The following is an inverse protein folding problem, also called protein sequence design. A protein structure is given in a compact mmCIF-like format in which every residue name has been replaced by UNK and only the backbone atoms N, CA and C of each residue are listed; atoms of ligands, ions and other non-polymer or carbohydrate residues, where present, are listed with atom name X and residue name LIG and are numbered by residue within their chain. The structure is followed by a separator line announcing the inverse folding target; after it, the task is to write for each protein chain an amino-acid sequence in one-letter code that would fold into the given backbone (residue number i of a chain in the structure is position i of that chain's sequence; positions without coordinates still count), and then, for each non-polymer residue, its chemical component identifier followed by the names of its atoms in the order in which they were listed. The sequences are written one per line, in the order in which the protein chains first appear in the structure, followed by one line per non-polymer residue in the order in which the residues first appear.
data_IF_591815650752
#
_entry.id   IF_591815650752
#
_cell.length_a   1.000
_cell.length_b   1.000
_cell.length_c   1.000
_cell.angle_alpha   90.00
_cell.angle_beta   90.00
_cell.angle_gamma   90.00
#
_symmetry.space_group_name_H-M   'P 1'
#
loop_
_entity.id
_entity.type
_entity.pdbx_description
1 polymer ?
#
# COMPACT_ATOMS: atom_id res chain seq x y z
N UNK A 1 28.17 2.39 10.32
CA UNK A 1 29.12 2.00 9.43
C UNK A 1 28.59 2.60 8.11
N UNK A 2 30.05 2.60 7.27
CA UNK A 2 29.76 3.66 6.50
C UNK A 2 29.37 2.63 4.96
N UNK A 3 28.33 3.91 4.05
CA UNK A 3 27.80 3.19 3.21
C UNK A 3 29.35 2.74 1.97
N UNK A 4 29.16 1.24 1.27
CA UNK A 4 29.80 0.94 0.72
C UNK A 4 29.46 1.36 -0.42
N UNK A 5 30.73 2.25 -1.11
CA UNK A 5 30.83 3.42 -2.47
C UNK A 5 30.70 2.14 -3.71
N UNK A 6 29.55 2.67 -4.32
CA UNK A 6 28.58 1.79 -5.59
C UNK A 6 27.45 1.07 -4.92
N UNK A 7 26.71 1.13 -3.65
CA UNK A 7 25.87 0.31 -3.56
C UNK A 7 24.62 1.37 -3.64
N UNK A 8 23.48 1.12 -4.02
CA UNK A 8 22.00 1.43 -4.25
C UNK A 8 21.43 2.41 -3.15
N UNK A 9 21.65 3.26 -3.28
CA UNK A 9 21.37 4.96 -1.98
C UNK A 9 20.22 3.55 -0.58
N UNK A 10 19.25 3.10 -1.36
CA UNK A 10 18.52 2.52 -0.35
C UNK A 10 18.72 1.23 1.22
N UNK A 11 20.08 0.73 0.38
CA UNK A 11 20.79 -0.34 1.09
C UNK A 11 21.48 0.42 2.17
N UNK A 12 20.58 0.14 3.57
CA UNK A 12 21.24 0.64 4.58
C UNK A 12 20.95 2.39 4.79
N UNK A 13 20.15 2.78 3.92
CA UNK A 13 19.58 4.31 4.32
C UNK A 13 18.42 3.83 5.52
N UNK A 14 18.13 5.06 6.04
CA UNK A 14 17.49 5.86 7.25
C UNK A 14 16.98 6.36 6.51
N UNK A 15 15.13 5.73 6.45
CA UNK A 15 14.11 6.56 5.71
C UNK A 15 12.91 7.18 6.60
N UNK A 16 12.87 8.30 6.86
CA UNK A 16 12.09 9.05 7.84
C UNK A 16 10.64 9.00 7.09
N UNK A 17 9.74 9.09 7.86
CA UNK A 17 7.85 8.98 7.49
C UNK A 17 7.76 10.40 8.08
N UNK A 18 7.06 10.90 6.67
CA UNK A 18 5.97 12.23 7.50
C UNK A 18 4.91 11.71 7.14
N UNK A 19 3.77 12.10 8.16
CA UNK A 19 2.33 12.04 8.13
C UNK A 19 2.30 13.78 7.96
N UNK A 20 1.57 13.97 6.90
CA UNK A 20 1.51 15.60 6.40
C UNK A 20 0.68 16.08 7.80
N UNK A 21 -0.71 15.60 7.60
CA UNK A 21 -1.81 15.50 8.82
C UNK A 21 -1.56 16.30 9.99
N UNK A 22 0.02 15.83 10.54
CA UNK A 22 0.30 15.83 11.73
C UNK A 22 1.53 16.72 11.80
N UNK A 23 2.27 16.96 10.76
CA UNK A 23 4.19 17.19 11.20
C UNK A 23 4.01 18.55 11.40
N UNK A 24 3.26 19.57 10.14
CA UNK A 24 4.05 20.80 10.59
C UNK A 24 2.50 21.72 9.70
N UNK A 25 1.64 22.31 10.68
CA UNK A 25 0.49 22.84 10.03
C UNK A 25 1.60 24.86 9.79
N UNK A 26 1.26 25.25 8.17
CA UNK A 26 1.95 26.19 8.10
C UNK A 26 1.13 27.61 7.57
N UNK A 27 -0.37 27.30 7.71
CA UNK A 27 -1.29 28.40 7.58
C UNK A 27 -2.35 28.78 9.00
N UNK A 28 -2.07 28.06 9.90
CA UNK A 28 -2.74 28.12 11.22
C UNK A 28 -4.29 27.32 11.23
N UNK A 29 -4.43 26.25 10.58
CA UNK A 29 -5.58 25.69 10.25
C UNK A 29 -5.95 24.32 11.25
N UNK A 30 -5.13 23.98 12.13
CA UNK A 30 -4.96 22.89 12.46
C UNK A 30 -4.51 21.56 11.62
N UNK A 31 -4.20 21.58 10.62
CA UNK A 31 -3.55 20.48 10.06
C UNK A 31 -2.21 20.90 9.16
N UNK A 32 -1.33 19.74 8.97
CA UNK A 32 0.08 19.84 8.62
C UNK A 32 -0.41 19.62 7.27
N UNK A 33 0.48 20.14 6.52
CA UNK A 33 0.50 20.37 5.35
C UNK A 33 1.81 20.45 4.37
N UNK A 34 1.40 20.16 2.95
CA UNK A 34 3.02 20.30 2.31
C UNK A 34 3.93 21.71 2.46
N UNK A 35 3.47 22.65 2.46
CA UNK A 35 4.24 23.64 2.85
C UNK A 35 4.87 23.70 4.59
N UNK A 36 4.32 23.62 4.87
CA UNK A 36 4.92 22.69 5.90
C UNK A 36 5.74 21.75 6.11
N UNK A 37 5.87 20.54 5.78
CA UNK A 37 7.10 19.84 5.41
C UNK A 37 8.09 20.47 4.83
N UNK A 38 8.04 21.51 3.54
CA UNK A 38 8.69 22.17 2.82
C UNK A 38 9.67 23.22 4.04
N UNK A 39 9.09 23.65 5.02
CA UNK A 39 9.80 24.73 6.05
C UNK A 39 10.59 23.50 6.50
N UNK A 40 10.02 22.37 7.01
CA UNK A 40 11.03 21.76 8.09
C UNK A 40 12.07 21.12 7.38
N UNK A 41 12.59 20.66 5.99
CA UNK A 41 13.21 19.94 5.18
C UNK A 41 14.38 19.97 5.84
N UNK A 42 14.97 21.19 6.42
CA UNK A 42 16.08 21.65 6.72
C UNK A 42 16.67 20.48 8.14
N UNK A 43 15.68 20.73 9.19
CA UNK A 43 15.60 19.77 10.43
C UNK A 43 15.62 18.16 9.85
N UNK A 44 14.99 17.97 8.99
CA UNK A 44 15.27 16.54 8.65
C UNK A 44 16.32 15.79 7.84
N UNK A 45 16.61 16.67 7.21
CA UNK A 45 18.18 16.28 6.42
C UNK A 45 18.95 16.36 8.22
N UNK A 46 18.92 17.55 8.56
CA UNK A 46 19.75 17.63 10.09
C UNK A 46 19.71 16.72 10.42
N UNK A 47 18.91 15.61 10.64
CA UNK A 47 18.78 13.94 11.38
C UNK A 47 19.65 13.08 10.69
N UNK A 48 20.33 13.19 10.00
CA UNK A 48 20.88 12.28 8.60
C UNK A 48 20.49 11.39 8.74
N UNK A 49 19.36 11.67 7.70
CA UNK A 49 18.44 10.73 6.88
C UNK A 49 18.52 10.86 5.77
N UNK A 50 18.44 9.56 5.00
CA UNK A 50 18.95 9.47 3.79
C UNK A 50 17.13 10.16 2.99
N UNK A 51 16.22 9.42 3.16
CA UNK A 51 15.48 9.83 2.41
C UNK A 51 14.11 9.96 3.12
N UNK A 52 13.05 11.16 2.60
CA UNK A 52 11.89 10.95 3.37
C UNK A 52 10.74 10.04 2.58
N UNK A 53 9.69 10.01 3.66
CA UNK A 53 8.49 8.96 2.69
C UNK A 53 7.26 9.74 3.79
N UNK A 54 6.08 9.74 2.34
CA UNK A 54 5.45 11.27 2.30
C UNK A 54 4.30 10.38 2.95
N UNK A 55 3.33 9.73 3.62
CA UNK A 55 2.37 9.30 3.79
C UNK A 55 1.10 9.87 2.98
N UNK A 56 0.04 9.30 2.37
CA UNK A 56 -0.64 9.92 1.22
C UNK A 56 -1.37 11.22 1.61
N UNK A 57 -1.32 12.01 0.11
CA UNK A 57 -1.68 13.61 0.55
C UNK A 57 -2.54 13.57 -0.72
N UNK A 58 -2.83 12.60 -1.56
CA UNK A 58 -3.77 12.93 -2.73
C UNK A 58 -5.35 12.83 -2.34
N UNK A 59 -5.99 13.61 -3.26
CA UNK A 59 -7.16 13.60 -2.95
C UNK A 59 -7.95 12.24 -2.70
N UNK A 60 -9.10 12.67 -1.20
CA UNK A 60 -9.13 11.78 -0.44
C UNK A 60 -10.99 12.45 0.17
N UNK A 61 -11.68 11.36 0.51
CA UNK A 61 -12.85 11.94 1.35
C UNK A 61 -12.15 11.49 2.69
N UNK A 62 -10.83 10.53 2.98
CA UNK A 62 -10.70 10.93 4.35
C UNK A 62 -11.27 9.98 5.64
N UNK A 63 -11.79 9.49 4.54
CA UNK A 63 -12.65 7.62 5.35
C UNK A 63 -11.85 6.83 6.22
N UNK A 64 -10.21 6.90 5.44
CA UNK A 64 -9.03 6.11 6.05
C UNK A 64 -7.99 7.16 5.72
N UNK A 65 -7.97 8.46 6.40
CA UNK A 65 -6.82 9.21 6.69
C UNK A 65 -6.35 9.46 5.50
N UNK A 66 -6.51 9.34 4.44
CA UNK A 66 -5.91 9.52 2.78
C UNK A 66 -5.47 7.96 2.33
N UNK A 67 -5.68 6.78 2.87
CA UNK A 67 -5.66 5.56 1.97
C UNK A 67 -6.53 5.16 1.35
N UNK A 68 -7.90 6.08 1.64
CA UNK A 68 -8.61 5.96 0.66
C UNK A 68 -8.83 6.68 -0.63
N UNK A 69 -7.91 6.78 -1.88
CA UNK A 69 -7.61 7.47 -2.67
C UNK A 69 -8.89 7.79 -3.97
N UNK A 70 -9.47 9.17 -3.87
CA UNK A 70 -10.43 9.43 -5.28
C UNK A 70 -9.25 9.96 -6.64
N UNK A 71 -8.30 10.59 -6.59
CA UNK A 71 -7.29 10.86 -7.21
C UNK A 71 -6.20 10.37 -7.08
N UNK A 72 -5.01 9.91 -7.79
CA UNK A 72 -4.06 9.54 -7.85
C UNK A 72 -2.93 10.78 -8.14
N UNK A 73 -3.45 11.64 -9.04
CA UNK A 73 -2.26 12.30 -9.47
C UNK A 73 -2.86 13.76 -9.38
N UNK A 74 -3.71 14.09 -8.06
CA UNK A 74 -3.48 15.02 -7.33
C UNK A 74 -3.23 15.37 -6.10
N UNK A 75 -2.94 16.57 -5.73
CA UNK A 75 -2.64 16.96 -4.05
C UNK A 75 -4.36 17.26 -3.46
N UNK A 76 -4.90 16.61 -2.42
CA UNK A 76 -5.49 17.01 -1.70
C UNK A 76 -5.54 18.34 -1.40
N UNK A 77 -6.31 19.10 -1.45
CA UNK A 77 -6.63 20.67 -1.16
C UNK A 77 -5.89 21.12 0.45
N UNK A 78 -6.53 19.89 1.18
CA UNK A 78 -5.97 20.21 2.53
C UNK A 78 -4.51 20.37 2.84
N UNK A 79 -3.65 20.02 1.97
CA UNK A 79 -2.59 19.50 1.93
C UNK A 79 -1.63 20.60 1.10
N UNK A 80 -2.33 21.55 0.13
CA UNK A 80 -2.04 21.74 -0.43
C UNK A 80 -2.02 22.02 -2.06
N UNK A 81 -0.73 21.85 -3.05
CA UNK A 81 -1.07 22.04 -4.51
C UNK A 81 0.05 20.87 -5.32
N UNK A 82 -0.19 20.60 -6.01
CA UNK A 82 1.24 20.04 -7.02
C UNK A 82 2.41 20.71 -7.20
N UNK A 83 2.22 21.89 -7.02
CA UNK A 83 3.49 23.30 -6.69
C UNK A 83 3.90 22.93 -5.63
N UNK A 84 3.46 23.23 -4.34
CA UNK A 84 4.19 23.01 -3.55
C UNK A 84 4.68 21.22 -2.99
N UNK A 85 4.01 20.76 -3.74
CA UNK A 85 4.92 18.98 -3.63
C UNK A 85 6.25 19.14 -4.54
N UNK A 86 6.45 20.27 -5.75
CA UNK A 86 7.21 20.00 -6.49
C UNK A 86 8.50 21.06 -5.90
N UNK A 87 8.00 21.96 -4.91
CA UNK A 87 9.01 22.41 -4.37
C UNK A 87 9.58 21.86 -3.03
N UNK A 88 8.74 20.45 -2.34
CA UNK A 88 9.11 19.94 -1.47
C UNK A 88 10.64 18.61 -2.24
N UNK A 89 9.89 18.40 -3.27
CA UNK A 89 10.78 17.83 -3.93
C UNK A 89 12.24 18.02 -4.43
N UNK A 90 12.33 18.98 -4.87
CA UNK A 90 13.24 20.56 -5.53
C UNK A 90 14.29 20.24 -4.03
N UNK A 91 13.52 20.92 -2.84
CA UNK A 91 14.85 21.34 -1.42
C UNK A 91 15.04 19.96 -1.25
N UNK A 92 14.37 18.92 -1.23
CA UNK A 92 14.58 17.44 -0.77
C UNK A 92 16.04 17.38 -1.15
N UNK A 93 15.85 17.06 -2.85
CA UNK A 93 17.08 17.13 -3.44
C UNK A 93 18.09 17.87 -3.08
N UNK A 94 18.09 19.28 -3.23
CA UNK A 94 19.02 20.03 -3.26
C UNK A 94 20.20 19.90 -1.56
N UNK A 95 18.90 19.30 -0.89
CA UNK A 95 19.28 18.75 0.80
C UNK A 95 19.55 17.43 1.11
N UNK A 96 20.20 16.97 -0.47
CA UNK A 96 20.92 15.54 -0.57
C UNK A 96 19.84 13.85 -0.25
N UNK A 97 18.55 14.50 0.48
CA UNK A 97 17.75 13.66 0.37
C UNK A 97 16.58 13.40 -0.86
N UNK A 98 16.64 11.51 -0.56
CA UNK A 98 15.40 11.08 -1.18
C UNK A 98 14.05 11.38 -1.21
N UNK A 99 13.15 11.10 -2.20
CA UNK A 99 11.57 11.57 -2.09
C UNK A 99 10.91 9.90 -2.36
N UNK A 100 10.41 9.65 -1.11
CA UNK A 100 9.55 8.31 -1.22
C UNK A 100 7.65 9.15 -1.03
N UNK A 101 6.95 8.87 -1.90
CA UNK A 101 5.71 8.65 -1.62
C UNK A 101 4.50 7.26 -1.27
N UNK A 102 3.94 7.27 -0.70
CA UNK A 102 3.03 6.31 -0.86
C UNK A 102 2.06 5.90 -1.97
N UNK A 103 1.86 4.90 -2.04
CA UNK A 103 1.02 4.46 -2.94
C UNK A 103 -0.20 3.35 -2.91
N UNK A 104 -1.31 3.34 -2.90
CA UNK A 104 -2.47 2.42 -2.42
C UNK A 104 -2.64 1.96 -3.60
N UNK A 105 -2.40 0.84 -4.13
CA UNK A 105 -2.78 -0.05 -5.48
C UNK A 105 -3.86 -0.57 -5.54
N UNK A 106 -4.10 -1.19 -4.40
CA UNK A 106 -5.25 -2.25 -4.73
C UNK A 106 -6.59 -2.16 -4.38
N UNK A 107 -6.81 -1.08 -3.95
CA UNK A 107 -8.29 -0.52 -3.97
C UNK A 107 -8.71 0.95 -4.37
N UNK A 108 -9.43 1.24 -4.40
CA UNK A 108 -9.45 3.47 -4.55
C UNK A 108 -10.62 3.58 -3.22
N UNK A 109 -10.86 4.81 -3.12
CA UNK A 109 -12.34 5.81 -2.53
C UNK A 109 -13.37 5.09 -3.10
N UNK A 110 -14.33 5.05 -2.74
CA UNK A 110 -15.80 4.83 -3.38
C UNK A 110 -15.84 5.83 -3.92
N UNK A 111 -15.10 7.07 -3.69
CA UNK A 111 -15.27 8.56 -4.56
C UNK A 111 -14.33 8.61 -5.58
N UNK A 112 -13.61 7.83 -6.00
CA UNK A 112 -12.89 7.61 -7.26
C UNK A 112 -13.90 7.18 -8.28
N UNK A 113 -13.60 8.33 -9.44
CA UNK A 113 -14.39 8.11 -11.13
C UNK A 113 -14.19 6.92 -11.62
N UNK A 114 -13.54 6.01 -11.29
CA UNK A 114 -13.62 5.07 -11.93
C UNK A 114 -14.69 3.69 -11.33
N UNK A 115 -14.50 3.63 -9.81
CA UNK A 115 -15.67 3.09 -9.20
C UNK A 115 -16.90 3.80 -9.17
N UNK A 116 -17.53 5.28 -9.55
CA UNK A 116 -18.67 5.70 -9.55
C UNK A 116 -19.09 5.04 -11.08
N UNK A 117 -18.12 4.94 -12.25
CA UNK A 117 -18.67 4.91 -13.41
C UNK A 117 -18.91 2.79 -13.12
N UNK A 118 -17.85 2.74 -13.05
CA UNK A 118 -18.26 0.54 -12.71
C UNK A 118 -19.31 0.46 -12.14
N UNK A 119 -19.92 1.11 -10.85
CA UNK A 119 -20.80 0.97 -10.41
C UNK A 119 -22.37 0.83 -10.82
N UNK A 120 -22.48 1.92 -11.80
CA UNK A 120 -23.60 2.18 -12.53
C UNK A 120 -24.28 0.67 -13.44
N UNK A 121 -23.29 0.10 -13.61
CA UNK A 121 -23.85 -1.40 -14.41
C UNK A 121 -22.38 -1.92 -15.11
N UNK A 122 -23.18 -3.40 -15.41
CA UNK A 122 -22.38 -4.51 -16.09
C UNK A 122 -21.61 -4.44 -17.24
N UNK A 123 -22.28 -3.27 -17.97
CA UNK A 123 -21.72 -2.99 -19.02
C UNK A 123 -20.63 -1.60 -19.90
N UNK A 124 -20.37 -1.13 -19.04
CA UNK A 124 -19.71 0.03 -18.98
C UNK A 124 -18.31 -0.22 -19.01
N UNK A 125 -17.64 0.82 -19.64
CA UNK A 125 -16.08 0.41 -19.88
C UNK A 125 -15.00 0.48 -18.76
N UNK A 126 -15.55 0.58 -17.39
CA UNK A 126 -14.98 0.08 -16.30
C UNK A 126 -15.59 -0.81 -15.37
N UNK A 127 -16.61 -1.69 -16.17
CA UNK A 127 -17.40 -2.48 -15.48
C UNK A 127 -16.72 -3.43 -14.32
N UNK A 128 -15.71 -3.93 -15.30
CA UNK A 128 -14.36 -5.09 -14.72
C UNK A 128 -13.65 -4.75 -13.75
N UNK A 129 -13.28 -3.41 -13.62
CA UNK A 129 -12.40 -2.39 -13.34
C UNK A 129 -12.13 -3.37 -11.56
N UNK A 130 -13.04 -3.39 -10.83
CA UNK A 130 -13.41 -3.86 -9.74
C UNK A 130 -13.59 -5.20 -9.43
N UNK A 131 -13.67 -6.24 -8.33
CA UNK A 131 -14.33 -7.37 -8.27
C UNK A 131 -15.38 -7.27 -7.91
N UNK A 132 -16.22 -7.74 -8.58
CA UNK A 132 -17.96 -7.64 -8.31
C UNK A 132 -18.19 -9.49 -8.52
N UNK A 133 -18.82 -9.40 -7.99
CA UNK A 133 -19.66 -11.28 -7.84
C UNK A 133 -21.22 -11.30 -7.73
N UNK A 134 -21.80 -12.33 -8.39
CA UNK A 134 -23.55 -12.20 -8.00
C UNK A 134 -23.26 -12.83 -6.76
N UNK A 135 -24.37 -12.46 -5.80
CA UNK A 135 -25.11 -13.13 -4.88
C UNK A 135 -25.34 -14.50 -5.16
N UNK A 136 -25.19 -15.42 -3.91
CA UNK A 136 -25.89 -16.65 -3.96
C UNK A 136 -27.02 -16.66 -4.27
N UNK A 137 -27.75 -17.81 -4.43
CA UNK A 137 -29.40 -18.30 -4.20
C UNK A 137 -30.10 -17.57 -3.47
N UNK A 138 -29.45 -17.46 -2.24
CA UNK A 138 -30.19 -17.31 -0.78
C UNK A 138 -29.94 -15.63 -0.40
N UNK A 139 -29.35 -14.94 -1.57
CA UNK A 139 -29.25 -13.94 -1.35
C UNK A 139 -27.83 -13.10 -0.62
N UNK A 140 -26.80 -14.23 -0.15
CA UNK A 140 -25.81 -13.57 0.49
C UNK A 140 -24.74 -13.49 -0.42
N UNK A 141 -23.45 -13.07 0.52
CA UNK A 141 -22.18 -12.81 -0.38
C UNK A 141 -21.40 -14.23 -1.20
N UNK A 142 -20.76 -13.97 -2.07
CA UNK A 142 -20.21 -15.19 -2.84
C UNK A 142 -19.25 -15.90 -2.09
N UNK A 143 -18.59 -15.40 -1.01
CA UNK A 143 -18.11 -16.48 -0.56
C UNK A 143 -18.15 -15.90 1.50
N UNK A 144 -17.22 -16.45 1.94
CA UNK A 144 -16.96 -16.00 3.45
C UNK A 144 -15.87 -14.88 3.94
N UNK A 145 -15.14 -14.58 2.98
CA UNK A 145 -14.03 -13.65 3.30
C UNK A 145 -14.55 -12.55 4.32
N UNK A 146 -13.47 -12.44 5.33
CA UNK A 146 -13.47 -11.12 5.78
C UNK A 146 -12.82 -10.26 5.84
N UNK A 147 -13.13 -8.70 6.14
CA UNK A 147 -12.25 -7.33 5.79
C UNK A 147 -11.04 -7.26 7.21
N UNK A 148 -10.21 -6.57 6.77
CA UNK A 148 -9.47 -6.44 7.34
C UNK A 148 -10.02 -5.41 8.89
N UNK A 149 -10.57 -4.50 8.26
CA UNK A 149 -11.29 -3.60 9.86
C UNK A 149 -12.33 -4.00 10.28
N UNK A 150 -12.87 -5.27 10.21
CA UNK A 150 -13.71 -5.97 10.62
C UNK A 150 -15.18 -6.16 9.68
N UNK A 151 -15.93 -7.28 9.78
CA UNK A 151 -16.65 -7.47 8.79
C UNK A 151 -16.98 -8.56 8.20
N UNK A 152 -17.78 -8.42 7.24
CA UNK A 152 -17.64 -9.30 5.87
C UNK A 152 -16.81 -8.30 4.88
N UNK A 153 -16.03 -9.14 3.75
CA UNK A 153 -15.30 -8.32 3.03
C UNK A 153 -16.03 -8.07 1.59
N UNK A 154 -17.67 -8.18 1.65
CA UNK A 154 -18.32 -7.82 0.58
C UNK A 154 -19.52 -6.64 0.86
N UNK A 155 -19.77 -5.86 0.09
CA UNK A 155 -20.49 -4.97 0.23
C UNK A 155 -21.62 -5.39 -1.15
N UNK A 156 -22.92 -5.12 -0.97
CA UNK A 156 -24.16 -4.78 -1.79
C UNK A 156 -24.30 -3.92 -2.32
N UNK A 157 -24.32 -3.57 -3.75
CA UNK A 157 -24.33 -2.25 -4.73
C UNK A 157 -25.58 -2.45 -5.46
N UNK A 158 -27.01 -1.84 -4.61
CA UNK A 158 -28.35 -2.00 -5.62
C UNK A 158 -28.59 -2.16 -7.22
N UNK A 159 -27.68 -0.84 -7.35
CA UNK A 159 -27.67 -0.15 -8.66
C UNK A 159 -27.28 -0.98 -9.52
N UNK A 160 -26.19 -1.85 -9.70
CA UNK A 160 -25.44 -3.12 -10.25
C UNK A 160 -25.95 -4.66 -9.95
N UNK A 161 -26.71 -4.55 -8.88
CA UNK A 161 -27.07 -6.02 -8.47
C UNK A 161 -25.94 -6.94 -8.27
N UNK A 162 -24.82 -6.17 -7.80
CA UNK A 162 -23.68 -7.46 -7.51
C UNK A 162 -23.35 -7.03 -5.84
N UNK A 163 -22.38 -7.60 -5.57
CA UNK A 163 -21.66 -7.69 -4.62
C UNK A 163 -20.07 -6.63 -4.80
N UNK A 164 -19.83 -5.84 -4.53
CA UNK A 164 -18.03 -5.87 -4.45
C UNK A 164 -17.13 -5.81 -3.44
N UNK A 165 -16.15 -6.73 -3.73
CA UNK A 165 -15.06 -6.86 -2.49
C UNK A 165 -14.38 -5.54 -2.25
N UNK A 166 -13.80 -5.58 -0.78
CA UNK A 166 -13.00 -4.75 -0.11
C UNK A 166 -12.55 -5.19 1.19
N UNK A 167 -11.24 -5.57 1.02
CA UNK A 167 -10.31 -6.19 1.74
C UNK A 167 -10.11 -5.44 3.22
N UNK A 168 -10.66 -3.48 3.18
CA UNK A 168 -10.81 -2.75 4.21
C UNK A 168 -11.70 -1.84 4.48
N UNK A 169 -11.90 -0.97 4.61
CA UNK A 169 -13.59 -0.14 4.21
C UNK A 169 -14.12 -0.49 3.56
N UNK A 170 -15.66 -0.32 3.48
CA UNK A 170 -16.48 -0.78 2.61
C UNK A 170 -16.81 0.65 1.37
N UNK A 171 -16.05 1.36 2.15
CA UNK A 171 -15.83 2.74 1.15
C UNK A 171 -14.20 2.49 0.28
N UNK A 172 -13.85 1.30 0.48
CA UNK A 172 -12.83 0.95 -0.19
C UNK A 172 -12.52 -0.07 -1.32
N UNK A 173 -13.52 -0.26 -2.43
CA UNK A 173 -13.55 -1.39 -3.05
C UNK A 173 -12.40 -1.26 -3.72
N UNK A 174 -11.95 -2.90 -3.48
CA UNK A 174 -10.86 -3.44 -4.26
C UNK A 174 -10.99 -3.57 -5.79
N UNK A 175 -10.11 -3.21 -6.07
CA UNK A 175 -9.65 -3.43 -8.06
C UNK A 175 -9.19 -4.40 -8.33
N UNK A 176 -9.88 -4.66 -9.49
CA UNK A 176 -9.70 -6.16 -10.45
C UNK A 176 -8.22 -6.15 -11.03
N UNK A 177 -7.26 -6.47 -10.27
CA UNK A 177 -5.82 -7.13 -11.17
C UNK A 177 -5.74 -7.73 -12.28
N UNK A 178 -6.58 -8.79 -11.93
CA UNK A 178 -6.73 -9.28 -13.11
C UNK A 178 -7.15 -8.51 -14.39
N UNK A 179 -7.67 -7.46 -14.63
CA UNK A 179 -7.78 -6.83 -15.37
C UNK A 179 -6.70 -6.11 -16.47
N UNK A 180 -6.31 -6.51 -17.84
CA UNK A 180 -4.66 -5.90 -17.57
C UNK A 180 -4.61 -4.62 -17.26
N UNK A 181 -5.74 -3.53 -18.09
CA UNK A 181 -6.09 -2.12 -17.68
C UNK A 181 -6.14 -1.19 -16.46
N UNK A 182 -6.23 -2.19 -15.77
CA UNK A 182 -6.36 -1.90 -14.03
C UNK A 182 -5.06 -1.78 -13.54
N UNK A 183 -4.01 -2.97 -14.00
CA UNK A 183 -2.73 -3.31 -14.11
C UNK A 183 -1.65 -1.84 -14.76
N UNK A 184 -2.66 -1.58 -15.82
CA UNK A 184 -1.27 -0.73 -16.58
C UNK A 184 -2.09 1.05 -16.35
N UNK A 185 -3.12 1.00 -15.86
CA UNK A 185 -3.67 2.46 -14.96
C UNK A 185 -2.50 2.70 -13.94
N UNK A 186 -2.49 1.40 -12.97
CA UNK A 186 -1.45 1.51 -11.74
C UNK A 186 -0.14 1.90 -11.58
N UNK A 187 0.56 1.50 -13.19
CA UNK A 187 1.95 1.73 -13.40
C UNK A 187 1.64 3.00 -14.28
N UNK A 188 0.74 3.23 -14.97
CA UNK A 188 0.97 4.94 -15.25
C UNK A 188 0.46 5.92 -14.32
N UNK A 189 -0.30 5.72 -13.10
CA UNK A 189 -0.07 6.86 -11.68
C UNK A 189 1.24 6.10 -11.20
N UNK A 190 2.13 5.31 -11.06
CA UNK A 190 3.13 5.44 -10.64
C UNK A 190 4.87 6.19 -11.68
N UNK A 191 3.86 6.19 -13.08
CA UNK A 191 4.85 7.23 -13.62
C UNK A 191 4.74 8.27 -13.69
N UNK A 192 3.54 8.97 -13.40
CA UNK A 192 3.16 10.24 -13.41
C UNK A 192 4.04 11.32 -12.11
N UNK A 193 4.12 10.34 -11.05
CA UNK A 193 4.96 10.48 -9.99
C UNK A 193 6.50 10.48 -9.86
N UNK A 194 6.95 9.45 -10.83
CA UNK A 194 8.33 9.14 -11.21
C UNK A 194 8.67 10.74 -12.15
N UNK A 195 7.96 11.15 -13.19
CA UNK A 195 8.31 12.31 -14.42
C UNK A 195 8.30 13.74 -13.27
N UNK A 196 7.61 13.59 -12.07
CA UNK A 196 7.80 14.45 -11.09
C UNK A 196 8.62 14.61 -10.23
N UNK A 197 9.85 13.58 -10.23
CA UNK A 197 11.12 13.50 -9.77
C UNK A 197 11.19 12.83 -8.45
N UNK A 198 10.08 12.25 -8.01
CA UNK A 198 9.56 10.92 -6.90
C UNK A 198 11.09 10.00 -7.02
N UNK A 199 11.81 9.58 -6.00
CA UNK A 199 12.85 8.94 -6.09
C UNK A 199 11.81 6.95 -5.41
N UNK A 200 11.06 7.22 -5.65
CA UNK A 200 10.50 5.87 -4.88
C UNK A 200 9.21 6.23 -4.82
N UNK A 201 8.79 4.83 -4.15
CA UNK A 201 7.50 4.38 -3.60
C UNK A 201 7.59 3.81 -2.26
N UNK A 202 6.72 3.76 -1.77
CA UNK A 202 6.36 2.77 -0.19
C UNK A 202 4.52 2.55 -1.05
N UNK A 203 4.39 0.71 -1.24
CA UNK A 203 3.25 0.29 -1.58
C UNK A 203 2.79 -0.10 -0.63
N UNK A 204 1.94 0.18 -0.36
CA UNK A 204 0.96 0.27 0.80
C UNK A 204 -0.33 -1.22 0.03
N UNK A 205 0.11 -2.09 1.43
CA UNK A 205 -0.83 -3.52 0.99
C UNK A 205 -0.68 -4.33 -0.34
N UNK A 206 0.90 -4.55 -0.68
CA UNK A 206 1.35 -4.88 -1.75
C UNK A 206 0.66 -6.11 -2.15
N UNK A 207 0.52 -7.15 -0.90
CA UNK A 207 0.24 -8.23 -1.48
C UNK A 207 -1.48 -8.58 -1.38
N UNK A 208 -2.20 -7.32 -1.39
CA UNK A 208 -3.76 -7.24 -1.75
C UNK A 208 -4.14 -7.09 -3.19
N UNK A 209 -3.31 -7.05 -4.07
CA UNK A 209 -3.94 -6.74 -5.51
C UNK A 209 -4.35 -7.78 -6.12
N UNK A 210 -4.11 -8.76 -6.07
CA UNK A 210 -5.26 -9.91 -6.34
C UNK A 210 -5.47 -11.06 -5.34
N UNK A 211 -7.26 -11.52 -6.21
CA UNK A 211 -7.55 -12.02 -5.38
C UNK A 211 -7.63 -13.60 -6.14
N UNK A 212 -8.08 -15.02 -5.38
CA UNK A 212 -8.46 -15.92 -5.76
C UNK A 212 -9.89 -15.93 -6.94
N UNK A 213 -9.40 -16.04 -8.33
CA UNK A 213 -10.63 -16.09 -9.71
C UNK A 213 -11.59 -17.04 -9.20
N UNK A 214 -10.83 -17.92 -8.31
CA UNK A 214 -12.55 -19.00 -8.62
C UNK A 214 -13.25 -18.23 -6.54
N UNK A 215 -12.98 -17.79 -6.34
CA UNK A 215 -13.50 -16.93 -4.81
C UNK A 215 -13.97 -17.63 -3.96
N UNK A 216 -12.89 -18.71 -3.71
CA UNK A 216 -13.33 -20.02 -3.07
C UNK A 216 -12.95 -19.36 -1.38
N UNK A 217 -13.60 -20.06 -0.41
CA UNK A 217 -13.75 -20.19 1.30
C UNK A 217 -12.84 -20.15 1.77
N UNK A 218 -12.28 -19.15 3.00
CA UNK A 218 -10.91 -18.85 3.30
C UNK A 218 -11.09 -20.55 4.11
N UNK A 219 -10.26 -20.64 5.00
CA UNK A 219 -10.23 -22.24 6.00
C UNK A 219 -10.07 -21.19 7.57
N UNK A 220 -11.15 -21.99 8.20
CA UNK A 220 -10.97 -21.24 9.47
C UNK A 220 -9.57 -21.23 10.16
N UNK A 221 -9.81 -20.47 10.96
CA UNK A 221 -8.19 -20.41 11.73
C UNK A 221 -8.36 -21.16 13.23
N UNK A 222 -7.70 -21.96 14.11
CA UNK A 222 -7.78 -22.71 15.40
C UNK A 222 -7.65 -21.92 16.17
N UNK A 223 -8.46 -21.32 17.17
CA UNK A 223 -7.97 -20.57 18.39
C UNK A 223 -6.96 -20.47 18.88
N UNK A 224 -5.91 -21.16 18.86
CA UNK A 224 -4.81 -21.34 19.51
C UNK A 224 -3.74 -20.33 18.45
N UNK A 225 -3.88 -20.28 17.40
CA UNK A 225 -3.44 -19.73 16.02
C UNK A 225 -3.88 -18.20 15.62
N UNK A 226 -4.95 -18.25 16.03
CA UNK A 226 -5.49 -16.45 16.19
C UNK A 226 -4.67 -15.50 17.04
N UNK A 227 -3.60 -14.70 15.66
CA UNK A 227 -2.85 -13.59 16.30
C UNK A 227 -3.27 -12.64 15.58
N UNK A 228 -3.33 -11.23 16.71
CA UNK A 228 -3.16 -10.12 15.33
C UNK A 228 -1.66 -9.52 15.46
N UNK A 229 -1.74 -9.00 14.03
CA UNK A 229 -0.68 -8.31 13.65
C UNK A 229 -0.92 -6.41 13.51
N UNK A 230 -0.79 -5.69 14.27
CA UNK A 230 -1.53 -4.55 13.65
C UNK A 230 -2.83 -3.96 13.58
N UNK A 231 -3.84 -5.79 14.06
CA UNK A 231 -4.90 -5.37 14.76
C UNK A 231 -5.38 -6.41 15.75
N UNK A 232 -6.85 -6.02 16.37
CA UNK A 232 -7.06 -7.06 17.69
C UNK A 232 -6.92 -8.54 17.28
N UNK A 233 -6.95 -9.40 18.45
CA UNK A 233 -7.35 -10.45 18.16
C UNK A 233 -8.46 -11.00 18.26
N UNK A 234 -9.22 -10.37 18.42
CA UNK A 234 -10.68 -10.25 18.71
C UNK A 234 -11.48 -9.52 17.41
N UNK A 235 -10.53 -9.16 16.55
CA UNK A 235 -11.22 -9.04 15.23
C UNK A 235 -11.70 -10.15 14.73
N UNK A 236 -12.92 -10.34 13.90
CA UNK A 236 -13.01 -11.81 13.34
C UNK A 236 -12.07 -12.18 11.79
N UNK A 237 -11.57 -10.89 11.46
CA UNK A 237 -10.34 -11.51 10.48
C UNK A 237 -9.09 -12.14 11.08
N UNK A 238 -8.86 -12.09 12.37
CA UNK A 238 -7.57 -12.95 12.65
C UNK A 238 -8.38 -14.68 12.91
N UNK A 239 -9.73 -15.14 12.76
CA UNK A 239 -10.48 -16.40 12.44
C UNK A 239 -10.32 -17.08 11.66
N UNK A 240 -9.64 -16.63 10.40
CA UNK A 240 -9.61 -17.60 9.21
C UNK A 240 -8.12 -16.96 8.65
N UNK A 241 -7.85 -18.39 8.10
CA UNK A 241 -6.78 -18.11 7.25
C UNK A 241 -6.51 -17.44 5.86
N UNK A 242 -5.86 -16.49 5.08
CA UNK A 242 -6.24 -15.46 4.28
C UNK A 242 -5.69 -15.89 3.12
N UNK A 243 -5.86 -17.56 2.38
CA UNK A 243 -5.31 -18.01 1.48
C UNK A 243 -5.83 -17.12 0.12
N UNK A 244 -7.32 -17.16 0.04
CA UNK A 244 -7.89 -16.95 -0.72
C UNK A 244 -7.95 -15.16 -1.19
N UNK A 245 -8.14 -14.36 -0.25
CA UNK A 245 -8.82 -13.06 -0.61
C UNK A 245 -7.18 -12.34 -0.57
N UNK A 246 -5.79 -12.48 -0.87
CA UNK A 246 -4.85 -11.79 -0.65
C UNK A 246 -3.85 -12.75 -1.10
N UNK A 247 -2.59 -11.91 -1.74
CA UNK A 247 -1.20 -12.94 -1.35
C UNK A 247 -1.28 -14.01 -2.67
N UNK A 248 -1.99 -13.61 -3.54
CA UNK A 248 -1.65 -14.94 -4.68
C UNK A 248 -0.39 -14.52 -5.38
N UNK A 249 0.03 -15.45 -6.04
CA UNK A 249 1.19 -15.76 -6.94
C UNK A 249 1.38 -15.16 -8.41
N UNK A 250 -0.09 -14.65 -9.03
CA UNK A 250 -0.76 -13.83 -10.16
C UNK A 250 0.44 -12.30 -9.85
N UNK A 251 0.07 -11.83 -8.00
CA UNK A 251 0.94 -10.85 -7.82
C UNK A 251 2.74 -10.81 -8.39
N UNK A 252 3.32 -11.75 -7.81
CA UNK A 252 4.95 -11.81 -8.47
C UNK A 252 5.39 -11.24 -9.67
N UNK A 253 4.16 -11.79 -10.74
CA UNK A 253 4.34 -10.76 -12.28
C UNK A 253 4.01 -9.62 -12.18
N UNK A 254 3.65 -8.60 -11.54
CA UNK A 254 3.08 -7.35 -11.16
C UNK A 254 4.22 -6.83 -10.77
N UNK A 255 4.60 -7.21 -9.80
CA UNK A 255 5.81 -6.84 -9.54
C UNK A 255 7.28 -6.62 -9.98
N UNK A 256 7.07 -7.94 -11.33
CA UNK A 256 8.37 -7.66 -11.95
C UNK A 256 7.88 -6.64 -12.98
N UNK A 257 6.49 -5.70 -13.10
CA UNK A 257 6.47 -4.98 -14.41
C UNK A 257 6.26 -3.63 -13.31
N UNK A 258 5.81 -3.37 -12.08
CA UNK A 258 6.64 -2.33 -11.61
C UNK A 258 7.92 -2.26 -11.42
N UNK A 259 8.68 -3.60 -11.21
CA UNK A 259 10.49 -3.67 -11.52
C UNK A 259 10.63 -2.99 -12.45
N UNK A 260 10.17 -3.14 -13.65
CA UNK A 260 10.73 -2.84 -14.84
C UNK A 260 10.09 -1.34 -15.42
N UNK A 261 9.67 -1.23 -14.34
CA UNK A 261 9.18 0.71 -14.88
C UNK A 261 10.14 1.40 -13.92
N UNK A 262 10.47 0.85 -12.57
CA UNK A 262 11.54 1.29 -12.23
C UNK A 262 12.49 1.71 -12.39
N UNK A 263 13.26 0.77 -12.61
CA UNK A 263 14.73 0.06 -13.52
C UNK A 263 14.69 1.33 -14.93
N UNK A 264 13.76 1.71 -15.20
CA UNK A 264 13.42 3.13 -16.03
C UNK A 264 13.81 4.43 -15.62
N UNK A 265 13.54 4.66 -14.75
CA UNK A 265 14.44 5.57 -13.79
C UNK A 265 15.51 5.62 -13.05
N UNK A 266 16.52 6.07 -12.93
CA UNK A 266 17.93 6.43 -12.46
C UNK A 266 17.60 6.36 -10.35
N UNK A 267 18.13 5.65 -9.82
CA UNK A 267 18.23 5.68 -8.40
C UNK A 267 16.25 5.16 -8.05
N UNK A 268 15.45 5.12 -8.81
CA UNK A 268 14.00 4.57 -8.19
C UNK A 268 14.20 3.33 -7.70
N UNK A 269 13.23 3.42 -6.34
CA UNK A 269 13.39 2.14 -5.32
C UNK A 269 11.97 1.81 -4.85
N UNK A 270 11.30 0.50 -5.25
CA UNK A 270 10.28 0.11 -3.90
C UNK A 270 10.64 -0.11 -2.78
N UNK A 271 9.50 0.27 -1.82
CA UNK A 271 9.41 -0.42 -0.58
C UNK A 271 7.90 -1.16 -0.01
N UNK A 272 8.13 -2.20 -0.07
CA UNK A 272 6.65 -2.90 -0.06
C UNK A 272 6.36 -3.13 1.34
N UNK A 273 5.01 -2.60 1.82
CA UNK A 273 4.09 -3.15 2.61
C UNK A 273 4.03 -4.63 2.74
N UNK A 274 3.67 -5.97 3.70
CA UNK A 274 3.76 -7.14 3.26
C UNK A 274 2.86 -7.59 4.96
N UNK A 275 1.49 -7.42 4.46
CA UNK A 275 0.97 -8.42 5.80
C UNK A 275 0.30 -9.98 4.92
N UNK A 276 0.96 -10.92 5.61
CA UNK A 276 0.53 -11.59 4.75
C UNK A 276 0.41 -13.04 6.05
N UNK A 277 0.01 -14.53 5.86
CA UNK A 277 0.34 -15.88 6.70
C UNK A 277 1.54 -16.01 7.15
N UNK A 278 2.33 -16.06 6.08
CA UNK A 278 3.87 -16.01 6.69
C UNK A 278 4.28 -15.18 6.00
N UNK A 279 4.51 -13.09 6.78
CA UNK A 279 5.03 -12.21 6.05
C UNK A 279 6.41 -12.53 5.30
N UNK A 280 6.90 -12.79 6.20
CA UNK A 280 8.62 -13.38 6.19
C UNK A 280 8.86 -13.94 4.78
N UNK A 281 8.14 -14.74 5.01
CA UNK A 281 8.74 -15.74 3.36
C UNK A 281 8.23 -15.36 2.20
N UNK A 282 6.74 -14.59 2.59
CA UNK A 282 6.05 -13.77 1.42
C UNK A 282 7.47 -12.55 0.84
N UNK A 283 7.60 -11.78 2.19
CA UNK A 283 8.97 -10.75 2.37
C UNK A 283 9.79 -10.93 1.24
N UNK A 284 10.40 -11.88 1.53
CA UNK A 284 11.73 -12.89 0.97
C UNK A 284 11.10 -12.95 -0.89
N UNK A 285 9.73 -13.52 -0.74
CA UNK A 285 9.76 -14.09 -2.43
C UNK A 285 9.42 -12.83 -3.63
N UNK A 286 8.57 -11.40 -2.45
CA UNK A 286 8.57 -9.93 -3.17
C UNK A 286 9.56 -9.33 -3.97
N UNK A 287 11.01 -9.54 -2.49
CA UNK A 287 11.90 -8.88 -2.79
C UNK A 287 13.10 -9.81 -3.90
N UNK A 288 12.87 -10.83 -3.89
CA UNK A 288 13.37 -11.72 -4.84
C UNK A 288 14.22 -11.27 -6.21
N UNK A 289 14.79 -11.79 -6.94
CA UNK A 289 14.82 -11.23 -8.44
C UNK A 289 15.03 -9.87 -8.61
N UNK A 290 14.01 -9.53 -9.90
CA UNK A 290 13.55 -8.71 -10.38
C UNK A 290 12.24 -7.73 -10.06
N UNK A 291 11.79 -8.07 -8.67
CA UNK A 291 10.77 -7.38 -7.69
C UNK A 291 11.08 -6.00 -6.71
N UNK A 292 10.40 -6.65 -6.08
CA UNK A 292 10.82 -4.63 -5.16
C UNK A 292 12.07 -5.09 -4.55
N UNK A 293 12.52 -3.67 -4.12
CA UNK A 293 13.69 -3.30 -3.48
C UNK A 293 14.06 -3.57 -2.34
N UNK A 294 12.78 -3.48 -1.61
CA UNK A 294 12.53 -3.53 -0.47
C UNK A 294 11.56 -3.81 0.03
N UNK A 295 11.23 -4.86 1.40
CA UNK A 295 9.90 -5.20 1.85
C UNK A 295 9.93 -4.93 3.19
N UNK A 296 9.03 -4.82 4.11
CA UNK A 296 8.84 -4.84 5.56
C UNK A 296 7.38 -5.55 5.66
N UNK A 297 7.52 -5.93 7.33
CA UNK A 297 6.11 -6.89 7.52
C UNK A 297 5.77 -6.01 8.95
N UNK A 298 4.61 -6.75 9.28
CA UNK A 298 3.93 -6.36 11.01
C UNK A 298 4.49 -7.49 12.08
N UNK A 299 5.61 -8.22 11.90
CA UNK A 299 6.21 -8.95 12.96
C UNK A 299 6.30 -8.43 14.06
N UNK A 300 7.38 -7.06 13.90
CA UNK A 300 7.44 -6.12 15.29
C UNK A 300 6.13 -5.70 16.00
N UNK A 301 5.13 -5.62 15.19
CA UNK A 301 3.44 -5.16 15.77
C UNK A 301 2.80 -6.29 17.13
N UNK A 302 3.13 -6.56 17.64
CA UNK A 302 3.42 -7.19 19.27
C UNK A 302 3.22 -6.33 19.84
N UNK A 303 2.53 -7.25 20.94
CA UNK A 303 2.84 -7.34 22.40
C UNK A 303 4.18 -7.37 22.97
N UNK A 304 4.67 -8.11 22.42
CA UNK A 304 6.02 -8.63 22.61
C UNK A 304 6.97 -7.43 22.48
N UNK A 305 8.24 -6.79 23.39
CA UNK A 305 9.15 -5.59 23.60
C UNK A 305 9.92 -6.11 23.46
N UNK A 306 10.23 -7.20 23.74
CA UNK A 306 11.85 -8.37 24.69
C UNK A 306 12.38 -7.89 22.97
N UNK A 307 13.95 -7.63 23.53
CA UNK A 307 15.09 -8.00 23.12
C UNK A 307 15.39 -9.06 22.64
N UNK A 308 14.75 -9.82 23.24
CA UNK A 308 15.23 -11.07 22.26
C UNK A 308 14.03 -11.74 21.17
N UNK A 309 12.72 -10.84 21.53
CA UNK A 309 11.31 -11.01 20.22
C UNK A 309 12.27 -10.07 19.08
N UNK A 310 12.53 -8.94 19.13
CA UNK A 310 13.02 -8.14 18.50
C UNK A 310 14.23 -8.83 17.08
N UNK A 311 15.71 -9.64 18.33
CA UNK A 311 16.45 -10.32 17.64
C UNK A 311 16.24 -11.21 17.05
N UNK A 312 15.60 -12.18 17.75
CA UNK A 312 14.90 -13.67 16.99
C UNK A 312 14.52 -13.23 15.89
N UNK A 313 13.34 -12.30 15.18
CA UNK A 313 13.18 -11.78 14.58
C UNK A 313 13.99 -11.28 13.39
N UNK A 314 14.81 -10.42 13.57
CA UNK A 314 15.82 -10.22 12.63
C UNK A 314 16.53 -11.01 12.06
N UNK A 315 16.80 -11.87 13.23
CA UNK A 315 18.03 -13.25 12.71
C UNK A 315 16.86 -14.02 11.77
N UNK A 316 15.71 -14.63 11.90
CA UNK A 316 15.03 -15.12 11.26
C UNK A 316 15.00 -14.18 9.73
N UNK A 317 14.71 -13.07 9.60
CA UNK A 317 14.46 -12.23 8.33
C UNK A 317 15.96 -12.34 7.64
N UNK A 318 16.88 -12.46 8.28
CA UNK A 318 18.40 -12.59 7.66
C UNK A 318 18.45 -13.85 7.11
N UNK A 319 17.84 -14.92 7.46
CA UNK A 319 18.25 -16.17 7.44
C UNK A 319 17.52 -16.97 5.97
N UNK A 320 16.45 -15.86 6.01
CA UNK A 320 14.90 -15.90 5.21
C UNK A 320 15.61 -14.86 3.54
N UNK A 321 16.32 -14.37 4.07
CA UNK A 321 16.43 -13.20 3.09
C UNK A 321 17.99 -13.17 2.10
N UNK A 322 18.80 -14.72 2.48
CA UNK A 322 19.95 -14.59 2.19
C UNK A 322 20.11 -14.31 0.23
N UNK A 323 18.95 -14.43 -0.41
CA UNK A 323 19.54 -14.36 -1.42
C UNK A 323 18.76 -12.40 -2.27
N UNK A 324 18.49 -11.75 -1.50
CA UNK A 324 18.03 -10.76 -1.80
C UNK A 324 18.87 -9.24 -1.20
N UNK A 325 19.88 -9.63 -0.74
CA UNK A 325 20.38 -8.13 0.60
C UNK A 325 21.71 -8.00 -0.32
#
# INVERSE_FOLDING_TARGET
MGKQDGAPWWRGAVIYQVYPRSFQDSNGDGIGDLPGILARLDYIAGLGVDALWISPFFKSPMADFGYDIADYRDVDPMFGTLADFDAVVAKAHALGLKVMIDQVLSHTSAAHAWFKESRENRTNAKADWYVWADAKPDGSPPNNWLSLFGGVAWQWEPRRGQYYLHNFLASQPDLNFHHPEVQQAALDNLRFWLDRGVDGFRLDAINFCFHDRLLRDNPAKPPELRVGRGFSPDNPYAFQYHHHNNTQPENLAFLERIRALLDQYPDAAALGEISSEDSLATMAEYTAGRRLHMGYSFELLTDDFSARHIRDTVATLEARMREGW
#
